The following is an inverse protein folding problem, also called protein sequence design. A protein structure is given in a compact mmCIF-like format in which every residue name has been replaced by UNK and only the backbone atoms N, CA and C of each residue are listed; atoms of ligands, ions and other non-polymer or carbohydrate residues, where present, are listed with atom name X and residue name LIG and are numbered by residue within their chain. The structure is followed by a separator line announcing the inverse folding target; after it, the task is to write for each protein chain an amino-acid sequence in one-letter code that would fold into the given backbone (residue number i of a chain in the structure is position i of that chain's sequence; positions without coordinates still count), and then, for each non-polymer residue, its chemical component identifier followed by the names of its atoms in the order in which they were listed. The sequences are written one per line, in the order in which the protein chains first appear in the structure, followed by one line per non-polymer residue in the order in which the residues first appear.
data_IF_996876574907
#
_entry.id   IF_996876574907
#
_cell.length_a   1.000
_cell.length_b   1.000
_cell.length_c   1.000
_cell.angle_alpha   90.00
_cell.angle_beta   90.00
_cell.angle_gamma   90.00
#
_symmetry.space_group_name_H-M   'P 1'
#
loop_
_entity.id
_entity.type
_entity.pdbx_description
1 polymer ?
#
# COMPACT_ATOMS: atom_id res chain seq x y z
N UNK A 1 -6.23 -12.80 -3.43
CA UNK A 1 -6.08 -11.29 -3.87
C UNK A 1 -6.67 -10.39 -2.58
N UNK A 2 -7.34 -10.88 -2.04
CA UNK A 2 -8.13 -10.34 -0.75
C UNK A 2 -7.29 -10.41 0.26
N UNK A 3 -6.31 -11.73 0.36
CA UNK A 3 -5.60 -11.99 1.76
C UNK A 3 -4.40 -11.55 1.36
N UNK A 4 -3.86 -11.26 0.47
CA UNK A 4 -2.61 -10.05 0.45
C UNK A 4 -2.91 -9.01 0.82
N UNK A 5 -4.19 -8.27 0.00
CA UNK A 5 -4.27 -6.94 0.56
C UNK A 5 -4.75 -6.51 1.79
N UNK A 6 -5.28 -7.84 2.65
CA UNK A 6 -5.54 -7.50 4.37
C UNK A 6 -3.97 -7.51 4.56
N UNK A 7 -3.22 -8.99 4.63
CA UNK A 7 -1.36 -9.03 4.84
C UNK A 7 -0.40 -6.96 4.94
N UNK A 8 -0.87 -6.88 3.47
CA UNK A 8 -0.02 -5.79 3.48
C UNK A 8 -0.74 -4.66 4.13
N UNK A 9 -1.83 -4.53 4.47
CA UNK A 9 -2.54 -3.30 5.46
C UNK A 9 -2.07 -4.02 6.54
N UNK A 10 -2.39 -5.22 7.33
CA UNK A 10 -1.81 -5.21 8.79
C UNK A 10 -0.25 -4.91 8.69
N UNK A 11 0.52 -5.35 7.59
CA UNK A 11 1.99 -5.05 8.25
C UNK A 11 2.25 -3.16 8.03
N UNK A 12 1.47 -2.72 7.13
CA UNK A 12 1.69 -1.80 7.37
C UNK A 12 1.67 -0.64 8.22
N UNK A 13 0.56 -1.44 8.98
CA UNK A 13 -0.70 -0.51 10.25
C UNK A 13 0.72 -0.98 11.20
N UNK A 14 0.80 -2.25 11.29
CA UNK A 14 1.77 -2.75 12.62
C UNK A 14 3.07 -1.98 12.23
N UNK A 15 3.86 -1.92 11.15
CA UNK A 15 4.99 -1.76 11.07
C UNK A 15 4.92 -0.18 11.04
N UNK A 16 4.21 0.86 10.96
CA UNK A 16 3.78 2.16 11.09
C UNK A 16 3.90 2.41 12.55
N UNK A 17 3.39 1.71 13.33
CA UNK A 17 3.02 1.83 14.74
C UNK A 17 4.30 1.98 15.16
N UNK A 18 5.49 0.40 14.79
CA UNK A 18 6.36 0.21 15.69
C UNK A 18 7.48 1.12 15.03
N UNK A 19 7.83 1.10 14.25
CA UNK A 19 9.23 2.43 13.62
C UNK A 19 8.87 3.51 13.70
N UNK A 20 6.92 3.90 14.00
CA UNK A 20 6.91 5.25 14.29
C UNK A 20 7.64 5.47 15.93
N UNK A 21 7.19 4.76 16.68
CA UNK A 21 8.02 4.77 18.12
C UNK A 21 9.71 5.03 18.30
N UNK A 22 10.26 4.16 16.54
CA UNK A 22 11.63 4.43 16.75
C UNK A 22 12.32 5.27 15.73
N UNK A 23 11.49 6.38 15.63
CA UNK A 23 11.24 7.49 14.59
C UNK A 23 12.32 7.07 13.17
N UNK A 24 12.20 5.66 12.63
CA UNK A 24 12.84 5.74 11.75
C UNK A 24 11.80 5.39 10.41
N UNK A 25 12.30 6.16 9.17
CA UNK A 25 11.48 7.07 8.43
C UNK A 25 11.50 6.10 7.32
N UNK A 26 12.81 5.68 7.43
CA UNK A 26 13.15 4.32 6.12
C UNK A 26 12.14 3.03 5.90
N UNK A 27 11.49 3.44 6.92
CA UNK A 27 10.32 1.75 7.27
C UNK A 27 9.33 2.49 5.50
N UNK A 28 9.15 3.56 5.38
CA UNK A 28 8.20 3.89 4.18
C UNK A 28 8.56 2.73 2.74
N UNK A 29 9.87 2.79 2.61
CA UNK A 29 10.25 2.15 1.58
C UNK A 29 9.97 0.90 1.42
N UNK A 30 10.05 0.31 2.37
CA UNK A 30 8.76 -1.48 2.53
C UNK A 30 7.58 -1.46 2.16
N UNK A 31 6.71 -0.52 2.62
CA UNK A 31 5.43 -0.56 2.24
C UNK A 31 5.29 0.48 0.62
N UNK A 32 6.19 1.04 0.38
CA UNK A 32 5.85 1.43 -1.12
C UNK A 32 6.26 0.48 -2.15
N UNK A 33 7.18 -0.22 -1.66
CA UNK A 33 7.85 -1.37 -2.88
C UNK A 33 6.98 -2.47 -2.78
N UNK A 34 6.06 -2.98 -1.58
CA UNK A 34 5.00 -3.57 -1.62
C UNK A 34 3.98 -3.45 -1.84
N UNK A 35 3.60 -2.43 -2.25
CA UNK A 35 1.63 -1.77 -2.30
C UNK A 35 2.18 -1.72 -4.44
N UNK A 36 3.65 -1.08 -4.80
CA UNK A 36 3.95 -0.72 -6.09
C UNK A 36 4.24 -2.60 -6.90
N UNK A 37 4.84 -2.90 -6.20
CA UNK A 37 4.43 -4.35 -6.59
C UNK A 37 3.41 -5.26 -7.01
N UNK A 38 2.24 -4.73 -5.79
CA UNK A 38 0.59 -5.59 -5.96
C UNK A 38 0.54 -5.00 -6.87
N UNK A 39 0.36 -3.87 -6.90
CA UNK A 39 -0.42 -3.09 -8.28
C UNK A 39 0.33 -3.71 -10.00
N UNK A 40 1.72 -3.70 -9.95
CA UNK A 40 2.34 -4.28 -11.96
C UNK A 40 1.76 -5.72 -11.18
N UNK A 41 1.61 -6.47 -10.11
CA UNK A 41 1.17 -8.11 -10.42
C UNK A 41 -0.55 -7.68 -10.72
N UNK A 42 -1.03 -7.38 -10.14
CA UNK A 42 -2.68 -7.08 -10.51
C UNK A 42 -2.95 -6.53 -11.78
N UNK A 43 -2.43 -5.53 -12.31
CA UNK A 43 -2.32 -5.19 -13.66
C UNK A 43 -2.36 -6.12 -14.57
N UNK A 44 -0.67 -6.85 -14.33
CA UNK A 44 -0.24 -8.32 -15.59
C UNK A 44 -1.03 -8.95 -15.29
N UNK A 45 -1.49 -9.71 -14.46
CA UNK A 45 -2.51 -10.54 -13.74
C UNK A 45 -4.00 -10.66 -14.51
N UNK A 46 -5.07 -9.05 -14.78
CA UNK A 46 -5.26 -8.78 -15.08
C UNK A 46 -5.50 -8.45 -16.87
N UNK A 47 -4.31 -8.12 -17.41
CA UNK A 47 -4.09 -7.79 -18.55
C UNK A 47 -3.72 -9.06 -19.39
N UNK A 48 -3.29 -10.74 -18.55
CA UNK A 48 -3.56 -11.91 -18.85
C UNK A 48 -5.14 -12.15 -19.12
N UNK A 49 -5.82 -11.82 -18.30
CA UNK A 49 -6.84 -12.73 -18.33
C UNK A 49 -7.78 -11.84 -19.78
N UNK A 50 -7.83 -10.94 -19.77
CA UNK A 50 -8.30 -9.95 -20.78
C UNK A 50 -7.72 -9.90 -22.24
N UNK A 51 -6.44 -10.91 -22.36
CA UNK A 51 -6.49 -11.30 -23.74
C UNK A 51 -6.15 -10.16 -24.77
N UNK A 52 -5.48 -10.57 -25.99
CA UNK A 52 -5.38 -9.07 -27.22
C UNK A 52 -6.76 -8.86 -27.84
N UNK A 53 -7.55 -8.29 -26.61
CA UNK A 53 -8.75 -7.76 -26.86
C UNK A 53 -8.76 -5.99 -26.60
N UNK A 54 -9.41 -5.60 -27.39
CA UNK A 54 -8.59 -3.76 -27.63
C UNK A 54 -9.30 -2.59 -27.11
N UNK A 55 -11.21 -2.23 -27.01
CA UNK A 55 -11.58 -1.40 -26.79
C UNK A 55 -12.29 -1.30 -25.41
N UNK A 56 -13.30 -2.45 -25.43
CA UNK A 56 -14.26 -2.53 -24.27
C UNK A 56 -12.75 -2.74 -22.85
N UNK A 57 -11.92 -3.62 -22.59
CA UNK A 57 -11.48 -4.04 -21.93
C UNK A 57 -10.19 -3.46 -21.45
N UNK A 58 -10.10 -2.33 -22.09
CA UNK A 58 -8.56 -1.68 -21.55
C UNK A 58 -8.73 -0.43 -20.72
N UNK A 59 -10.38 0.16 -20.73
CA UNK A 59 -11.05 0.95 -19.91
C UNK A 59 -11.09 0.67 -18.72
N UNK A 60 -11.29 -0.81 -18.62
CA UNK A 60 -11.83 -1.48 -17.51
C UNK A 60 -10.33 -1.63 -17.01
N UNK A 61 -9.01 -2.00 -17.65
CA UNK A 61 -7.31 -2.07 -16.76
C UNK A 61 -7.20 -0.88 -16.59
N UNK A 62 -7.46 -0.29 -17.33
CA UNK A 62 -7.28 1.43 -16.29
C UNK A 62 -7.95 1.93 -15.55
N UNK A 63 -9.19 1.46 -15.37
CA UNK A 63 -9.80 1.78 -13.82
C UNK A 63 -9.85 0.90 -12.98
N UNK A 64 -9.15 -0.45 -12.93
CA UNK A 64 -8.78 -1.39 -12.13
C UNK A 64 -7.12 -0.97 -11.87
N UNK A 65 -6.49 -0.69 -12.35
CA UNK A 65 -5.09 0.10 -11.75
C UNK A 65 -5.11 1.27 -10.93
N UNK A 66 -6.21 2.30 -11.36
CA UNK A 66 -6.42 3.69 -10.73
C UNK A 66 -7.02 3.00 -9.59
N UNK A 67 -8.33 2.39 -9.09
CA UNK A 67 -8.51 1.30 -8.24
C UNK A 67 -7.60 0.91 -7.06
N UNK A 68 -6.42 0.10 -7.68
CA UNK A 68 -5.38 -0.54 -6.95
C UNK A 68 -4.60 0.38 -6.37
N UNK A 69 -4.71 1.65 -7.32
CA UNK A 69 -3.59 3.00 -6.92
C UNK A 69 -3.95 3.47 -6.05
N UNK A 70 -5.15 3.87 -5.68
CA UNK A 70 -5.66 4.65 -4.54
C UNK A 70 -6.20 4.05 -3.61
N UNK A 71 -6.03 2.84 -3.47
CA UNK A 71 -5.64 1.76 -2.72
C UNK A 71 -4.42 1.76 -1.72
N UNK A 72 -3.94 1.75 -2.52
CA UNK A 72 -1.65 2.04 -2.03
C UNK A 72 -1.56 2.83 -1.46
N UNK A 73 -2.11 4.13 -2.54
CA UNK A 73 -2.16 5.30 -1.47
C UNK A 73 -2.74 5.83 -0.32
N UNK A 74 -4.37 5.54 -0.36
CA UNK A 74 -4.73 5.87 0.61
C UNK A 74 -4.10 4.93 2.11
N UNK A 75 -3.91 3.57 2.03
CA UNK A 75 -3.15 3.06 3.35
C UNK A 75 -1.47 3.46 3.87
N UNK A 76 -1.03 3.70 2.30
CA UNK A 76 0.54 4.50 3.10
C UNK A 76 0.30 5.29 3.64
N UNK A 77 -1.13 7.02 3.47
CA UNK A 77 -1.50 7.64 3.70
C UNK A 77 -1.49 7.61 5.49
N UNK A 78 -2.71 6.64 5.38
CA UNK A 78 -2.98 5.92 6.70
C UNK A 78 -1.79 5.57 7.84
N UNK A 79 -0.73 4.40 7.07
CA UNK A 79 0.68 3.94 7.74
C UNK A 79 0.95 5.44 8.14
N UNK A 80 1.64 6.66 7.49
CA UNK A 80 1.82 7.83 7.85
C UNK A 80 1.25 8.82 8.82
N UNK A 81 0.30 8.32 9.02
CA UNK A 81 -0.56 9.48 10.40
C UNK A 81 -0.18 8.58 11.17
N UNK A 82 -0.56 7.20 11.27
CA UNK A 82 -0.17 6.20 12.60
C UNK A 82 1.04 6.52 12.92
N UNK A 83 2.34 6.36 12.23
CA UNK A 83 3.88 6.73 12.61
C UNK A 83 3.91 8.06 13.06
N UNK A 84 3.75 8.88 12.60
CA UNK A 84 3.40 10.56 13.04
C UNK A 84 3.15 10.63 14.57
N UNK A 85 1.96 10.23 14.66
CA UNK A 85 1.12 9.32 16.00
C UNK A 85 1.75 8.80 16.70
N UNK A 86 1.76 7.38 16.27
CA UNK A 86 3.00 7.05 17.50
C UNK A 86 4.11 7.47 18.04
N UNK A 87 4.96 8.11 17.24
CA UNK A 87 6.28 8.61 17.02
C UNK A 87 6.18 9.68 18.16
N UNK A 88 4.86 10.65 18.20
CA UNK A 88 4.85 11.80 18.89
C UNK A 88 4.34 11.50 20.26
N UNK A 89 3.22 10.35 20.61
CA UNK A 89 3.35 9.56 21.87
C UNK A 89 4.86 9.02 22.30
N UNK A 90 5.34 8.16 21.23
CA UNK A 90 6.89 7.98 22.06
C UNK A 90 7.64 9.23 22.69
N UNK A 91 7.77 10.05 22.17
CA UNK A 91 8.26 11.30 22.21
C UNK A 91 7.76 12.13 23.83
N UNK A 92 6.82 11.80 23.75
CA UNK A 92 6.21 12.47 24.70
C UNK A 92 6.29 11.88 26.15
N UNK A 93 6.24 10.69 26.10
CA UNK A 93 6.41 9.39 27.06
C UNK A 93 7.79 9.23 27.19
N UNK A 94 8.85 9.58 26.71
CA UNK A 94 10.40 9.33 26.80
C UNK A 94 10.71 7.90 26.51
N UNK A 95 10.01 7.16 25.52
CA UNK A 95 10.51 6.15 24.84
C UNK A 95 11.19 6.28 23.31
#
# INVERSE_FOLDING_TARGET
MRDIERLLVVANVVGSLALGVRHDATWFLIPLAAFGLYVVLADRALRRRIGPRHWPSEGFARFTFNTNLYFAVRHIGLGALLFALSGTLAGLVGL
#
